data_IF_033347529818
#
_entry.id   IF_033347529818
#
_cell.length_a   1.000
_cell.length_b   1.000
_cell.length_c   1.000
_cell.angle_alpha   90.00
_cell.angle_beta   90.00
_cell.angle_gamma   90.00
#
_symmetry.space_group_name_H-M   'P 1'
#
loop_
_entity.id
_entity.type
_entity.pdbx_description
1 polymer ?
#
# COMPACT_ATOMS: atom_id res chain seq x y z
N UNK A 1 4.23 5.43 10.66
CA UNK A 1 3.71 6.33 10.73
C UNK A 1 2.30 5.85 11.47
N UNK A 2 1.57 6.84 12.36
CA UNK A 2 0.64 6.49 12.77
C UNK A 2 -1.02 7.05 11.78
N UNK A 3 -1.89 6.55 11.65
CA UNK A 3 -3.51 6.88 11.38
C UNK A 3 -4.67 5.99 12.52
N UNK A 4 -6.01 7.20 12.41
CA UNK A 4 -6.71 7.25 13.20
C UNK A 4 -7.83 6.58 12.40
N UNK A 5 -8.59 5.15 12.29
CA UNK A 5 -9.66 4.98 12.22
C UNK A 5 -10.31 4.32 12.68
N UNK A 6 -11.99 4.30 12.75
CA UNK A 6 -12.91 4.41 13.84
C UNK A 6 -12.74 4.96 15.13
N UNK A 7 -11.95 6.12 15.54
CA UNK A 7 -11.33 6.65 17.04
C UNK A 7 -10.01 5.82 17.22
N UNK A 8 -9.59 5.07 16.71
CA UNK A 8 -7.98 4.22 17.41
C UNK A 8 -7.35 4.67 16.65
N UNK A 9 -6.07 4.18 16.72
CA UNK A 9 -4.89 4.25 16.22
C UNK A 9 -4.03 3.27 16.08
N UNK A 10 -3.54 2.79 15.18
CA UNK A 10 -3.10 2.00 14.06
C UNK A 10 -1.73 2.55 13.49
N UNK A 11 -0.76 1.51 13.49
CA UNK A 11 1.07 2.26 12.88
C UNK A 11 0.73 0.90 11.49
N UNK A 12 1.24 1.99 10.72
CA UNK A 12 1.42 1.39 9.35
C UNK A 12 3.05 0.95 9.32
N UNK A 13 2.71 -0.74 8.94
CA UNK A 13 4.01 -1.41 9.21
C UNK A 13 4.49 -1.49 7.35
N UNK A 14 5.29 -0.63 6.81
CA UNK A 14 5.88 -1.43 5.65
C UNK A 14 7.23 -2.28 5.36
N UNK A 15 7.04 -3.05 6.00
CA UNK A 15 8.09 -4.36 6.48
C UNK A 15 8.34 -5.19 4.95
N UNK A 16 8.89 -6.28 5.13
CA UNK A 16 9.20 -7.00 3.95
C UNK A 16 7.51 -8.06 4.35
N UNK A 17 7.23 -8.28 5.57
CA UNK A 17 5.79 -8.82 5.03
C UNK A 17 4.66 -8.16 4.21
N UNK A 18 4.82 -7.14 4.57
CA UNK A 18 4.16 -5.90 3.19
C UNK A 18 4.51 -6.23 2.44
N UNK A 19 5.20 -6.69 1.43
CA UNK A 19 5.49 -6.05 0.57
C UNK A 19 5.16 -7.72 0.05
N UNK A 20 5.59 -9.28 0.51
CA UNK A 20 4.47 -10.28 0.49
C UNK A 20 3.25 -10.25 0.45
N UNK A 21 2.30 -9.29 1.10
CA UNK A 21 0.44 -9.11 1.30
C UNK A 21 0.55 -8.49 0.35
N UNK A 22 1.60 -7.25 -0.35
CA UNK A 22 1.21 -7.05 -1.41
C UNK A 22 1.12 -7.90 -2.97
N UNK A 23 1.95 -8.67 -2.67
CA UNK A 23 2.79 -9.83 -4.07
C UNK A 23 1.69 -10.54 -4.07
N UNK A 24 1.08 -11.17 -3.14
CA UNK A 24 0.09 -12.09 -2.93
C UNK A 24 -1.30 -11.70 -3.11
N UNK A 25 -1.77 -10.46 -2.84
CA UNK A 25 -3.11 -9.63 -3.13
C UNK A 25 -3.34 -9.14 -4.09
N UNK A 26 -2.10 -8.61 -5.19
CA UNK A 26 -2.22 -7.78 -6.03
C UNK A 26 -1.23 -8.44 -7.01
N UNK A 27 -0.90 -9.88 -7.73
CA UNK A 27 0.15 -9.96 -8.45
C UNK A 27 -0.53 -9.51 -9.50
N UNK A 28 0.71 -8.64 -10.26
CA UNK A 28 0.98 -8.45 -11.70
C UNK A 28 1.01 -9.58 -12.48
N UNK A 29 0.04 -9.84 -13.66
CA UNK A 29 -0.08 -11.10 -14.24
C UNK A 29 0.26 -10.54 -15.93
N UNK A 30 1.47 -11.39 -15.84
CA UNK A 30 1.82 -11.44 -17.39
C UNK A 30 1.89 -12.59 -18.59
N UNK A 31 1.18 -12.05 -19.61
CA UNK A 31 1.35 -13.18 -20.48
C UNK A 31 2.36 -13.84 -21.01
N UNK A 32 2.89 -15.14 -20.88
CA UNK A 32 4.05 -15.51 -20.99
C UNK A 32 4.41 -16.24 -22.24
N UNK A 33 4.86 -16.53 -23.36
CA UNK A 33 4.33 -16.75 -24.98
C UNK A 33 4.35 -18.14 -24.56
N UNK A 34 3.52 -19.08 -24.92
CA UNK A 34 3.01 -20.49 -24.78
C UNK A 34 2.98 -20.95 -23.12
N UNK A 35 2.83 -20.17 -21.94
CA UNK A 35 2.77 -20.53 -21.18
C UNK A 35 2.02 -20.09 -19.87
N UNK A 36 0.86 -18.97 -20.75
CA UNK A 36 -0.39 -18.77 -20.73
C UNK A 36 0.34 -17.10 -19.18
N UNK A 37 -1.20 -16.86 -18.63
CA UNK A 37 -0.79 -15.87 -17.43
C UNK A 37 -0.12 -16.12 -16.36
N UNK A 38 0.89 -15.69 -15.92
CA UNK A 38 1.63 -15.92 -14.88
C UNK A 38 2.14 -14.76 -13.81
N UNK A 39 1.83 -15.18 -12.36
CA UNK A 39 2.14 -13.81 -11.67
C UNK A 39 3.24 -13.49 -11.03
N UNK A 40 3.69 -12.38 -11.15
CA UNK A 40 5.16 -11.78 -10.47
C UNK A 40 5.18 -10.59 -9.92
N UNK A 41 5.91 -11.07 -8.98
CA UNK A 41 6.46 -10.60 -7.63
C UNK A 41 7.36 -8.96 -7.51
N UNK A 42 5.78 -8.36 -8.28
CA UNK A 42 6.34 -6.89 -8.81
C UNK A 42 4.98 -5.40 -8.33
N UNK A 43 4.77 -5.90 -7.21
CA UNK A 43 3.38 -5.73 -6.80
C UNK A 43 3.62 -4.25 -6.45
N UNK A 44 4.83 -3.35 -5.53
CA UNK A 44 5.52 -2.38 -5.11
C UNK A 44 5.44 -1.74 -7.39
N UNK A 45 5.62 -2.16 -8.18
CA UNK A 45 6.06 -1.76 -9.22
C UNK A 45 4.84 -1.04 -10.13
N UNK A 46 3.84 -1.61 -8.68
CA UNK A 46 2.82 -1.44 -9.70
C UNK A 46 1.98 -0.23 -8.68
N UNK A 47 2.33 -0.35 -7.56
CA UNK A 47 2.03 0.22 -6.05
C UNK A 47 2.22 1.74 -6.33
N UNK A 48 3.54 2.08 -6.49
CA UNK A 48 4.65 3.15 -6.23
C UNK A 48 3.80 4.08 -7.69
N UNK A 49 3.91 4.12 -8.66
CA UNK A 49 2.89 5.04 -9.91
C UNK A 49 1.59 5.65 -9.66
N UNK A 50 1.21 4.38 -9.12
CA UNK A 50 -0.42 4.78 -8.91
C UNK A 50 -0.59 5.66 -7.48
N UNK A 51 -0.09 5.47 -6.46
CA UNK A 51 0.52 6.42 -5.57
C UNK A 51 0.51 7.61 -5.94
N UNK A 52 1.57 7.99 -7.09
CA UNK A 52 2.11 9.26 -7.65
C UNK A 52 0.85 10.12 -8.49
N UNK A 53 -0.17 8.90 -8.67
CA UNK A 53 -1.23 9.57 -9.78
C UNK A 53 -2.90 9.69 -8.82
N UNK A 54 -2.32 9.62 -7.66
CA UNK A 54 -3.80 9.77 -6.12
C UNK A 54 -4.03 8.82 -6.76
N UNK A 55 -3.69 7.76 -6.81
CA UNK A 55 -5.34 6.22 -6.70
C UNK A 55 -4.98 5.77 -5.71
N UNK A 56 -6.87 6.13 -4.66
CA UNK A 56 -7.45 6.10 -3.94
C UNK A 56 -7.80 4.71 -3.33
N UNK A 57 -7.88 3.58 -4.65
CA UNK A 57 -8.22 2.48 -4.47
C UNK A 57 -6.86 1.94 -4.21
N UNK A 58 -6.08 2.28 -4.71
CA UNK A 58 -4.45 1.55 -4.68
C UNK A 58 -3.93 2.41 -3.24
N UNK A 59 -4.50 3.51 -2.80
CA UNK A 59 -3.86 4.14 -1.26
C UNK A 59 -4.67 2.66 -0.52
N UNK A 60 -6.01 2.78 -0.54
CA UNK A 60 -6.73 2.05 0.39
C UNK A 60 -5.71 0.45 0.75
N UNK A 61 -5.85 -0.24 -0.26
CA UNK A 61 -4.93 -1.53 -0.13
C UNK A 61 -3.99 -1.73 0.45
N UNK A 62 -3.14 -0.39 -0.11
CA UNK A 62 -1.49 -0.22 0.63
C UNK A 62 -1.13 0.04 1.95
N UNK A 63 -3.10 0.97 2.72
CA UNK A 63 -2.60 1.40 4.06
C UNK A 63 -3.46 -0.11 4.57
N UNK A 64 -4.37 -0.61 3.91
CA UNK A 64 -4.67 -2.58 4.44
C UNK A 64 -3.91 -3.34 4.78
N UNK A 65 -2.91 -3.41 3.90
CA UNK A 65 -2.03 -4.37 3.77
C UNK A 65 -0.66 -3.82 4.98
N UNK A 66 -0.53 -2.64 5.29
CA UNK A 66 0.03 -2.13 6.27
C UNK A 66 -0.25 -2.17 7.12
N UNK A 67 -1.28 -2.51 7.44
CA UNK A 67 -1.80 -2.87 9.07
C UNK A 67 -1.83 -3.99 9.67
N UNK A 68 -1.07 -4.61 8.76
CA UNK A 68 -0.57 -6.45 9.09
C UNK A 68 -0.41 -6.65 10.52
N UNK A 69 0.11 -5.66 11.32
CA UNK A 69 0.38 -5.77 12.80
C UNK A 69 -0.70 -5.60 13.28
N UNK A 70 -1.82 -4.75 13.06
CA UNK A 70 -2.75 -4.49 14.05
C UNK A 70 -3.51 -5.34 14.56
N UNK A 71 -3.79 -5.48 16.02
CA UNK A 71 -4.94 -6.38 16.65
C UNK A 71 -5.25 -5.77 17.40
N UNK A 72 -6.99 -5.64 17.32
CA UNK A 72 -8.03 -6.53 15.83
C UNK A 72 -7.74 -5.35 14.56
N UNK A 73 -7.35 -5.92 13.48
CA UNK A 73 -7.02 -5.46 12.48
C UNK A 73 -8.80 -4.72 12.08
N UNK A 74 -8.37 -3.41 11.31
CA UNK A 74 -9.76 -2.78 10.61
C UNK A 74 -9.65 -3.11 9.43
N UNK A 75 -10.80 -3.47 8.84
CA UNK A 75 -11.51 -4.84 7.90
C UNK A 75 -11.24 -3.42 6.81
N UNK A 76 -11.25 -4.24 5.31
CA UNK A 76 -11.12 -3.28 4.27
C UNK A 76 -12.13 -2.24 3.84
N UNK A 77 -13.18 -2.24 4.43
CA UNK A 77 -14.50 -1.21 4.44
C UNK A 77 -14.28 -0.35 5.66
N UNK A 78 -13.02 -0.58 6.45
CA UNK A 78 -13.21 0.51 7.55
C UNK A 78 -12.17 1.37 7.34
N UNK A 79 -11.09 0.66 6.33
CA UNK A 79 -10.36 1.10 5.47
C UNK A 79 -10.98 2.68 4.37
N UNK A 80 -12.04 2.03 3.61
CA UNK A 80 -12.47 2.67 2.46
C UNK A 80 -13.29 3.69 3.58
N UNK A 81 -14.29 3.33 4.11
CA UNK A 81 -14.32 4.50 4.93
C UNK A 81 -14.13 5.62 5.72
N UNK A 82 -12.42 4.99 6.05
CA UNK A 82 -11.83 6.08 6.52
C UNK A 82 -11.53 7.03 5.49
N UNK A 83 -11.27 6.24 4.15
CA UNK A 83 -10.84 6.97 2.88
C UNK A 83 -12.08 8.10 2.51
N UNK A 84 -13.05 7.92 2.55
CA UNK A 84 -14.37 8.34 2.11
C UNK A 84 -14.75 9.60 2.99
N UNK A 85 -14.50 9.22 4.69
CA UNK A 85 -15.02 10.26 5.04
C UNK A 85 -14.78 12.02 4.67
N UNK A 86 -15.05 12.95 4.40
CA UNK A 86 -15.21 14.31 4.17
C UNK A 86 -14.18 15.19 4.59
N UNK A 87 -13.87 14.24 6.24
CA UNK A 87 -12.77 15.33 7.02
C UNK A 87 -11.43 14.67 6.89
N UNK A 88 -11.12 13.42 6.30
CA UNK A 88 -10.18 13.05 5.78
C UNK A 88 -9.49 13.88 5.08
N UNK A 89 -8.02 14.06 4.97
CA UNK A 89 -7.15 15.18 4.35
C UNK A 89 -6.53 13.89 3.26
N UNK A 90 -7.27 13.91 2.21
CA UNK A 90 -6.22 12.78 1.39
C UNK A 90 -5.09 13.41 0.71
N UNK A 91 -4.98 14.30 0.40
CA UNK A 91 -3.58 15.00 -0.26
C UNK A 91 -2.54 15.27 0.92
N UNK A 92 -2.78 15.05 2.23
CA UNK A 92 -1.64 14.77 3.19
C UNK A 92 -1.33 13.87 3.34
N UNK A 93 -2.44 12.71 3.51
CA UNK A 93 -2.43 11.28 3.45
C UNK A 93 -1.35 10.71 2.44
N UNK A 94 -1.94 10.78 1.17
CA UNK A 94 -0.76 10.54 0.12
C UNK A 94 0.31 10.99 0.28
N UNK A 95 0.70 12.05 0.71
CA UNK A 95 2.12 12.74 1.07
C UNK A 95 3.05 12.09 2.16
N UNK A 96 1.96 11.57 3.14
CA UNK A 96 2.62 11.21 4.47
C UNK A 96 2.82 9.63 4.10
N UNK A 97 2.17 8.87 3.66
CA UNK A 97 2.36 7.60 3.05
C UNK A 97 3.20 7.42 1.88
N UNK A 98 3.42 8.39 1.22
CA UNK A 98 4.72 7.86 0.69
C UNK A 98 5.72 8.48 1.18
N UNK A 99 6.02 9.59 2.32
CA UNK A 99 6.99 9.88 2.88
C UNK A 99 7.56 8.50 3.73
N UNK A 100 6.27 8.07 4.32
CA UNK A 100 6.64 7.13 5.12
C UNK A 100 7.34 5.68 4.75
N UNK A 101 7.01 5.16 3.81
CA UNK A 101 7.54 4.08 2.28
C UNK A 101 8.99 4.72 2.10
N UNK A 102 9.15 5.92 1.89
CA UNK A 102 10.70 6.25 1.42
C UNK A 102 11.61 5.94 2.95
N UNK A 103 11.37 5.53 4.01
CA UNK A 103 12.05 6.25 5.18
C UNK A 103 11.89 4.35 5.43
N UNK A 104 11.60 3.43 5.28
CA UNK A 104 11.19 1.94 5.29
C UNK A 104 12.44 1.81 4.70
N UNK A 105 12.81 0.55 5.65
CA UNK A 105 13.90 -0.23 5.14
C UNK A 105 14.11 -1.38 4.46
N UNK A 106 12.95 -1.67 4.44
CA UNK A 106 12.62 -2.86 3.88
C UNK A 106 12.02 -2.34 2.05
N UNK A 107 11.82 -1.32 1.92
CA UNK A 107 11.46 -0.84 0.47
C UNK A 107 11.97 0.28 0.21
N UNK A 108 12.82 1.46 0.59
CA UNK A 108 13.44 2.41 0.15
C UNK A 108 14.51 2.50 -0.91
N UNK A 109 15.35 1.17 -0.47
CA UNK A 109 16.42 0.69 -1.84
C UNK A 109 15.17 0.90 -3.61
N UNK A 110 14.23 -0.12 -3.41
CA UNK A 110 13.61 -0.59 -4.82
C UNK A 110 12.62 0.88 -5.22
N UNK A 111 12.50 1.91 -4.17
CA UNK A 111 11.80 2.94 -4.17
C UNK A 111 12.78 3.88 -4.91
N UNK A 112 14.04 3.58 -4.89
CA UNK A 112 15.09 4.60 -5.22
C UNK A 112 15.60 4.15 -6.37
N UNK A 113 15.45 2.78 -7.10
CA UNK A 113 16.09 2.09 -8.21
C UNK A 113 14.34 2.25 -8.87
N UNK A 114 13.07 3.00 -8.68
CA UNK A 114 11.91 3.27 -9.66
C UNK A 114 12.06 4.84 -10.45
N UNK A 115 12.44 5.29 -9.33
CA UNK A 115 12.29 6.84 -9.89
C UNK A 115 14.34 6.94 -11.00
N UNK A 116 14.97 6.07 -10.56
CA UNK A 116 16.30 6.21 -11.91
C UNK A 116 15.35 5.51 -13.11
#
# INVERSE_FOLDING_TARGET
MQIKIKDKEFELNFGVKFVRLLDEHMPIKVNINGMGEQPLSMALNRALPALQTYDTAMLADIIYYALWKATPRPSKEDVDDFLDDPKTNIEKLFKDVQAEMKKANAIKMALKNLKA
#
